data_IF_311041133737
#
_entry.id   IF_311041133737
#
_cell.length_a   1.000
_cell.length_b   1.000
_cell.length_c   1.000
_cell.angle_alpha   90.00
_cell.angle_beta   90.00
_cell.angle_gamma   90.00
#
_symmetry.space_group_name_H-M   'P 1'
#
loop_
_entity.id
_entity.type
_entity.pdbx_description
1 polymer ?
#
# COMPACT_ATOMS: atom_id res chain seq x y z
N UNK A 1 18.97 -22.92 45.28
CA UNK A 1 18.15 -23.97 45.32
C UNK A 1 16.32 -24.28 45.41
N UNK A 2 16.26 -25.21 44.55
CA UNK A 2 14.62 -25.48 44.23
C UNK A 2 13.92 -24.17 43.63
N UNK A 3 12.96 -24.55 42.75
CA UNK A 3 12.89 -26.37 42.36
C UNK A 3 12.06 -26.16 40.94
N UNK A 4 12.52 -26.64 39.92
CA UNK A 4 11.32 -26.49 38.52
C UNK A 4 10.55 -27.78 38.39
N UNK A 5 9.78 -27.59 38.45
CA UNK A 5 8.92 -28.95 37.09
C UNK A 5 8.14 -27.91 35.91
N UNK A 6 8.53 -27.86 34.64
CA UNK A 6 8.56 -29.07 33.42
C UNK A 6 6.66 -29.34 33.55
N UNK A 7 6.39 -28.23 32.77
CA UNK A 7 5.04 -29.32 31.80
C UNK A 7 5.62 -28.64 30.27
N UNK A 8 6.32 -29.47 29.48
CA UNK A 8 6.39 -30.42 28.48
C UNK A 8 5.28 -30.46 27.62
N UNK A 9 5.82 -29.53 26.49
CA UNK A 9 4.81 -30.07 25.37
C UNK A 9 4.10 -30.49 25.01
N UNK A 10 2.62 -30.15 24.20
CA UNK A 10 1.90 -30.84 23.12
C UNK A 10 2.05 -30.01 21.71
N UNK A 11 2.60 -30.86 20.62
CA UNK A 11 2.97 -30.68 19.29
C UNK A 11 1.57 -30.88 18.57
N UNK A 12 1.33 -30.12 17.48
CA UNK A 12 0.91 -30.24 16.45
C UNK A 12 0.40 -31.77 15.99
N UNK A 13 -1.08 -31.29 15.53
CA UNK A 13 -2.23 -32.33 15.02
C UNK A 13 -2.39 -31.36 13.88
N UNK A 14 -1.69 -31.44 12.52
CA UNK A 14 -2.33 -32.14 11.06
C UNK A 14 -3.61 -31.55 10.53
N UNK A 15 -3.14 -31.43 9.43
CA UNK A 15 -4.22 -31.05 7.98
C UNK A 15 -4.81 -31.80 7.83
N UNK A 16 -6.44 -32.40 7.64
CA UNK A 16 -6.76 -32.81 6.97
C UNK A 16 -6.95 -32.77 5.52
N UNK A 17 -5.57 -32.63 4.60
CA UNK A 17 -5.86 -32.55 3.04
C UNK A 17 -7.07 -33.99 2.94
N UNK A 18 -7.88 -34.28 3.04
CA UNK A 18 -8.85 -35.28 1.76
C UNK A 18 -8.36 -35.42 0.32
N UNK A 19 -7.52 -36.48 0.41
CA UNK A 19 -6.77 -36.96 -0.94
C UNK A 19 -8.04 -37.62 -1.95
N UNK A 20 -8.39 -36.68 -2.55
CA UNK A 20 -9.61 -37.51 -3.26
C UNK A 20 -8.85 -38.40 -4.96
N UNK A 21 -8.23 -39.92 -4.36
CA UNK A 21 -8.54 -40.72 -5.61
C UNK A 21 -8.37 -40.16 -6.67
N UNK A 22 -7.37 -40.90 -7.49
CA UNK A 22 -7.22 -41.06 -9.12
C UNK A 22 -8.44 -41.98 -9.90
N UNK A 23 -9.37 -41.13 -10.22
CA UNK A 23 -10.11 -41.85 -11.34
C UNK A 23 -9.32 -42.19 -12.71
N UNK A 24 -9.27 -43.39 -13.20
CA UNK A 24 -9.33 -43.54 -14.28
C UNK A 24 -10.13 -43.23 -15.58
N UNK A 25 -9.44 -43.15 -16.34
CA UNK A 25 -9.66 -42.29 -17.59
C UNK A 25 -11.20 -43.27 -18.13
N UNK A 26 -12.48 -42.66 -17.75
CA UNK A 26 -13.43 -43.31 -18.29
C UNK A 26 -14.25 -42.25 -19.70
N UNK A 27 -14.51 -42.58 -21.27
CA UNK A 27 -14.63 -41.73 -21.95
C UNK A 27 -15.74 -40.95 -22.31
N UNK A 28 -15.53 -39.59 -22.42
CA UNK A 28 -16.67 -38.91 -22.92
C UNK A 28 -17.69 -39.43 -24.00
N UNK A 29 -19.41 -38.94 -23.43
CA UNK A 29 -20.48 -38.76 -24.73
C UNK A 29 -20.15 -37.45 -24.96
N UNK A 30 -19.99 -36.99 -25.86
CA UNK A 30 -20.14 -35.34 -26.43
C UNK A 30 -21.18 -34.98 -26.28
N UNK A 31 -21.99 -33.85 -25.52
CA UNK A 31 -23.39 -33.86 -25.38
C UNK A 31 -22.99 -31.99 -25.04
N UNK A 32 -23.15 -31.51 -26.33
CA UNK A 32 -23.67 -30.14 -26.99
C UNK A 32 -23.90 -28.95 -25.82
N UNK A 33 -22.95 -28.00 -26.50
CA UNK A 33 -23.28 -27.07 -25.58
C UNK A 33 -24.02 -25.63 -25.94
N UNK A 34 -24.84 -25.72 -24.69
CA UNK A 34 -26.31 -24.95 -24.34
C UNK A 34 -25.23 -23.12 -23.64
N UNK A 35 -25.37 -22.66 -25.03
CA UNK A 35 -24.88 -20.99 -24.74
C UNK A 35 -25.46 -21.04 -23.07
N UNK A 36 -24.68 -20.24 -22.15
CA UNK A 36 -25.24 -19.50 -20.84
C UNK A 36 -24.95 -18.42 -21.42
N UNK A 37 -25.40 -17.03 -21.62
CA UNK A 37 -25.25 -15.79 -21.16
C UNK A 37 -24.26 -15.79 -20.06
N UNK A 38 -23.34 -15.02 -20.14
CA UNK A 38 -22.62 -15.07 -19.08
C UNK A 38 -23.35 -13.77 -18.18
N UNK A 39 -23.53 -13.66 -16.91
CA UNK A 39 -23.68 -12.82 -15.78
C UNK A 39 -22.47 -11.67 -16.11
N UNK A 40 -23.49 -10.47 -15.83
CA UNK A 40 -22.38 -9.24 -15.67
C UNK A 40 -21.26 -9.43 -14.76
N UNK A 41 -20.18 -8.95 -15.32
CA UNK A 41 -19.04 -9.35 -13.56
C UNK A 41 -18.85 -7.62 -13.42
N UNK A 42 -19.21 -7.97 -12.28
CA UNK A 42 -18.83 -7.38 -11.48
C UNK A 42 -17.83 -5.70 -11.65
N UNK A 43 -17.97 -4.46 -11.72
CA UNK A 43 -17.29 -3.61 -12.38
C UNK A 43 -16.14 -3.13 -10.93
N UNK A 44 -15.10 -3.20 -11.43
CA UNK A 44 -13.99 -2.51 -10.34
C UNK A 44 -13.82 -1.16 -9.24
N UNK A 45 -13.53 -2.17 -8.52
CA UNK A 45 -13.95 -0.03 -7.41
C UNK A 45 -12.96 0.62 -8.23
N UNK A 46 -13.83 1.70 -8.39
CA UNK A 46 -12.94 2.90 -8.52
C UNK A 46 -12.22 3.22 -7.65
N UNK A 47 -10.67 3.63 -7.61
CA UNK A 47 -9.69 3.16 -6.38
C UNK A 47 -9.49 5.36 -6.87
N UNK A 48 -9.50 5.96 -5.65
CA UNK A 48 -9.12 7.78 -6.03
C UNK A 48 -8.15 7.57 -6.66
N UNK A 49 -7.55 8.67 -6.89
CA UNK A 49 -6.60 8.93 -7.81
C UNK A 49 -5.61 9.79 -6.99
N UNK A 50 -4.36 8.99 -6.75
CA UNK A 50 -3.35 9.83 -6.23
C UNK A 50 -3.30 11.51 -6.06
N UNK A 51 -3.07 12.67 -4.75
CA UNK A 51 -3.23 13.53 -4.62
C UNK A 51 -1.85 14.47 -6.25
N UNK A 52 -2.66 15.60 -6.76
CA UNK A 52 -1.61 16.52 -7.82
C UNK A 52 -0.64 16.69 -6.49
N UNK A 53 0.88 16.41 -7.00
CA UNK A 53 2.13 17.40 -6.33
C UNK A 53 2.67 18.41 -7.13
N UNK A 54 2.51 19.68 -6.33
CA UNK A 54 2.59 20.80 -7.07
C UNK A 54 4.40 20.88 -5.90
N UNK A 55 5.30 21.42 -7.12
CA UNK A 55 6.59 21.84 -6.86
C UNK A 55 7.15 22.60 -5.63
N UNK A 56 6.13 23.89 -6.18
CA UNK A 56 6.25 25.33 -6.24
C UNK A 56 4.83 25.81 -6.30
N UNK A 57 5.15 27.10 -4.99
CA UNK A 57 3.81 27.78 -4.81
C UNK A 57 2.97 28.50 -6.10
N UNK A 58 4.22 28.67 -7.19
CA UNK A 58 3.70 29.54 -8.38
C UNK A 58 2.58 29.12 -8.75
N UNK A 59 2.71 27.47 -9.07
CA UNK A 59 1.78 26.53 -9.63
C UNK A 59 0.02 26.68 -9.41
N UNK A 60 0.35 27.00 -8.00
CA UNK A 60 -1.01 27.69 -7.35
C UNK A 60 -1.54 29.16 -7.18
N UNK A 61 -0.96 30.20 -8.72
CA UNK A 61 -0.99 30.83 -8.17
C UNK A 61 -2.27 31.31 -9.25
N UNK A 62 -3.67 32.15 -8.56
CA UNK A 62 -4.46 31.76 -9.21
C UNK A 62 -5.59 31.16 -9.35
N UNK A 63 -5.34 30.13 -8.24
CA UNK A 63 -5.94 28.74 -8.31
C UNK A 63 -6.15 28.88 -6.72
N UNK A 64 -7.66 29.19 -6.57
CA UNK A 64 -8.33 29.25 -5.06
C UNK A 64 -8.19 27.82 -4.71
N UNK A 65 -7.55 27.68 -3.27
CA UNK A 65 -7.32 26.30 -2.36
C UNK A 65 -7.73 26.40 -1.22
N UNK A 66 -7.79 25.27 -0.40
CA UNK A 66 -7.74 25.41 0.85
C UNK A 66 -6.79 24.65 1.61
N UNK A 67 -6.47 24.96 2.39
CA UNK A 67 -5.28 23.95 3.71
C UNK A 67 -5.88 23.02 4.00
N UNK A 68 -5.58 21.84 4.06
CA UNK A 68 -5.72 20.77 4.85
C UNK A 68 -5.02 20.52 5.95
N UNK A 69 -3.59 20.80 6.31
CA UNK A 69 -2.87 20.75 7.21
C UNK A 69 -1.25 20.16 6.38
N UNK A 70 -0.84 19.52 7.04
CA UNK A 70 0.86 19.41 6.75
C UNK A 70 1.03 17.76 7.20
N UNK A 71 1.20 17.27 5.76
CA UNK A 71 1.56 15.80 5.70
C UNK A 71 3.25 15.81 5.44
N UNK A 72 3.48 14.04 5.79
CA UNK A 72 4.89 14.48 5.33
C UNK A 72 4.52 12.47 5.29
N UNK A 73 5.69 11.89 4.10
CA UNK A 73 5.90 10.61 3.92
C UNK A 73 7.44 10.25 3.81
N UNK A 74 7.47 9.12 3.81
CA UNK A 74 9.13 8.17 4.46
C UNK A 74 9.45 7.63 3.52
N UNK A 75 10.73 7.27 3.15
CA UNK A 75 11.30 6.19 2.60
C UNK A 75 12.02 5.56 3.83
N UNK A 76 11.94 4.28 4.44
CA UNK A 76 13.27 3.84 5.63
C UNK A 76 13.89 2.83 4.68
N UNK A 77 15.19 2.68 5.08
CA UNK A 77 16.03 1.33 4.56
C UNK A 77 16.17 0.95 6.01
N UNK A 78 15.82 -0.22 6.33
CA UNK A 78 15.91 -0.75 7.35
C UNK A 78 17.15 -1.33 8.00
N UNK A 79 17.98 -2.33 6.73
CA UNK A 79 19.23 -2.68 6.74
C UNK A 79 19.74 -2.14 5.87
N UNK A 80 21.55 -2.08 5.78
CA UNK A 80 22.17 -2.19 4.47
C UNK A 80 22.28 -2.80 3.47
N UNK A 81 21.29 -3.80 3.64
CA UNK A 81 21.42 -4.96 2.73
C UNK A 81 20.10 -4.57 2.08
N UNK A 82 18.79 -3.79 2.33
CA UNK A 82 17.73 -3.50 2.04
C UNK A 82 17.79 -2.58 0.81
N UNK A 83 17.05 -2.17 -0.33
CA UNK A 83 17.15 -1.35 -1.07
C UNK A 83 17.38 -0.02 -0.36
N UNK A 84 18.11 0.97 -0.94
CA UNK A 84 18.49 2.20 -0.75
C UNK A 84 16.79 3.12 -0.62
N UNK A 85 16.70 4.13 0.40
CA UNK A 85 15.59 4.90 0.63
C UNK A 85 15.39 5.93 -0.54
N UNK A 86 13.74 6.12 -1.36
CA UNK A 86 13.84 6.41 -2.18
C UNK A 86 13.08 7.84 -2.34
N UNK A 87 13.57 8.85 -2.48
CA UNK A 87 12.25 10.10 -3.01
C UNK A 87 11.17 9.60 -3.45
N UNK A 88 11.11 9.64 -4.59
CA UNK A 88 9.57 8.96 -5.40
C UNK A 88 8.45 8.23 -4.30
N UNK A 89 8.89 7.18 -3.67
CA UNK A 89 8.26 6.24 -2.94
C UNK A 89 7.81 7.27 -1.40
N UNK A 90 8.99 8.09 -0.79
CA UNK A 90 8.08 9.09 0.66
C UNK A 90 7.55 9.87 -0.10
N UNK A 91 7.55 10.75 -1.61
CA UNK A 91 6.17 11.49 -2.04
C UNK A 91 5.20 10.68 -2.23
N UNK A 92 5.23 9.86 -2.70
CA UNK A 92 3.78 8.60 -3.30
C UNK A 92 2.79 8.17 -1.65
N UNK A 93 3.98 8.41 -0.70
CA UNK A 93 3.58 7.86 0.33
C UNK A 93 2.33 9.18 1.24
N UNK A 94 3.43 10.50 1.11
CA UNK A 94 3.22 11.72 1.36
C UNK A 94 1.92 12.30 0.43
N UNK A 95 1.58 12.49 -0.90
CA UNK A 95 0.20 12.47 -1.58
C UNK A 95 -0.51 11.19 -1.36
N UNK A 96 -0.48 9.80 -0.70
CA UNK A 96 -0.98 9.25 -0.39
C UNK A 96 -2.66 9.19 1.27
N UNK A 97 -1.47 10.00 2.19
CA UNK A 97 -1.55 10.59 3.18
C UNK A 97 -2.77 11.56 3.20
N UNK A 98 -2.13 12.24 1.83
CA UNK A 98 -2.97 13.98 1.82
C UNK A 98 -4.71 13.51 0.82
N UNK A 99 -4.11 12.39 0.41
CA UNK A 99 -5.56 11.71 -0.43
C UNK A 99 -6.61 11.26 1.00
N UNK A 100 -6.03 10.57 2.10
CA UNK A 100 -6.35 10.14 3.53
C UNK A 100 -7.55 11.25 3.89
N UNK A 101 -6.85 12.54 3.77
CA UNK A 101 -6.70 14.11 4.37
C UNK A 101 -8.54 14.24 3.57
N UNK A 102 -8.77 14.15 2.73
CA UNK A 102 -9.69 14.40 1.45
C UNK A 102 -9.18 15.62 0.80
N UNK A 103 -7.38 15.77 0.69
CA UNK A 103 -7.11 16.70 -0.06
C UNK A 103 -6.31 15.98 -1.22
N UNK A 104 -7.13 16.75 -2.68
CA UNK A 104 -6.65 16.84 -4.14
C UNK A 104 -5.27 16.99 -4.49
N UNK A 105 -4.66 17.67 -3.50
CA UNK A 105 -3.29 18.37 -4.06
C UNK A 105 -2.33 17.72 -3.09
N UNK A 106 -1.04 18.10 -2.92
CA UNK A 106 0.20 18.30 -1.87
C UNK A 106 1.21 19.30 -2.94
N UNK A 107 1.19 20.82 -2.33
CA UNK A 107 2.42 21.64 -2.18
C UNK A 107 3.90 20.66 -1.37
N UNK A 108 4.67 19.94 -2.29
CA UNK A 108 5.87 19.67 -2.06
C UNK A 108 7.25 21.09 -1.12
N UNK A 109 7.46 20.83 -0.21
CA UNK A 109 8.52 22.02 0.54
C UNK A 109 9.83 21.42 0.23
N UNK A 110 10.02 20.25 0.84
CA UNK A 110 11.68 19.54 0.53
C UNK A 110 11.72 17.74 0.78
N UNK A 111 12.10 16.76 0.63
CA UNK A 111 12.69 15.60 0.57
C UNK A 111 14.28 15.91 1.43
N UNK A 112 14.16 15.06 2.63
CA UNK A 112 15.64 15.16 3.24
C UNK A 112 16.01 13.69 3.38
N UNK A 113 17.14 13.42 3.37
CA UNK A 113 17.96 12.04 4.15
C UNK A 113 17.93 12.24 5.28
N UNK A 114 17.95 11.02 6.06
CA UNK A 114 17.88 11.55 8.01
C UNK A 114 18.38 10.60 7.97
N UNK A 115 19.78 9.88 8.36
CA UNK A 115 20.52 9.12 9.49
C UNK A 115 19.97 8.90 10.88
N UNK A 116 20.08 7.77 11.23
CA UNK A 116 20.08 7.57 12.59
C UNK A 116 18.66 7.87 13.47
N UNK A 117 17.66 7.37 12.44
CA UNK A 117 16.36 6.99 12.83
C UNK A 117 16.12 5.97 13.47
N UNK A 118 15.56 5.59 14.53
CA UNK A 118 15.13 4.62 15.13
C UNK A 118 14.62 3.23 14.24
N UNK A 119 15.30 2.19 13.95
CA UNK A 119 14.50 1.12 12.94
C UNK A 119 15.02 1.48 11.93
N UNK A 120 15.48 2.50 11.36
CA UNK A 120 16.02 3.02 9.73
C UNK A 120 17.65 2.84 9.67
N UNK A 121 18.28 2.14 8.67
CA UNK A 121 19.74 2.33 8.86
C UNK A 121 19.93 4.16 7.97
N UNK A 122 18.81 4.38 7.31
CA UNK A 122 18.95 5.58 6.46
C UNK A 122 17.77 5.24 5.97
N UNK A 123 17.13 6.61 6.21
CA UNK A 123 15.62 7.45 6.20
C UNK A 123 15.42 8.77 4.87
N UNK A 124 14.41 8.67 4.17
CA UNK A 124 14.20 9.80 3.30
C UNK A 124 12.98 10.22 3.97
N UNK A 125 12.85 11.77 4.36
CA UNK A 125 11.59 12.42 4.47
C UNK A 125 11.11 13.34 3.68
N UNK A 126 9.88 13.05 3.01
CA UNK A 126 9.37 14.59 2.11
C UNK A 126 8.16 15.11 3.43
N UNK A 127 7.81 16.25 3.22
CA UNK A 127 7.75 17.35 3.88
C UNK A 127 6.76 18.34 2.51
N UNK A 128 5.57 18.41 3.06
CA UNK A 128 4.44 19.23 2.25
C UNK A 128 3.59 19.94 3.23
N UNK A 129 2.61 20.71 2.19
CA UNK A 129 0.99 21.01 2.99
C UNK A 129 0.09 20.09 2.16
N UNK A 130 -0.92 19.51 2.72
CA UNK A 130 -2.13 19.24 1.95
C UNK A 130 -2.94 20.08 1.63
N UNK A 131 -3.81 20.50 0.19
CA UNK A 131 -4.59 21.13 0.04
C UNK A 131 -5.56 20.91 -0.43
N UNK A 132 -6.89 21.22 -0.72
CA UNK A 132 -7.93 21.15 -1.81
C UNK A 132 -8.15 22.22 -2.36
N UNK A 133 -7.77 22.49 -3.58
CA UNK A 133 -8.12 23.07 -4.70
C UNK A 133 -9.43 22.69 -5.22
N UNK A 134 -9.87 24.38 -5.59
CA UNK A 134 -11.51 23.76 -5.64
C UNK A 134 -11.39 23.92 -7.72
N UNK A 135 -10.10 23.91 -8.11
CA UNK A 135 -10.33 24.35 -9.58
C UNK A 135 -9.09 23.51 -10.16
N UNK A 136 -8.75 22.05 -10.67
CA UNK A 136 -7.92 21.47 -11.15
C UNK A 136 -7.95 21.66 -12.98
#
# INVERSE_FOLDING_TARGET
MRAVPFILLAMSLTGCSLFQKPQAPVPQPVVEAKTVEPAPKPKPPVRPAPAVLYKSAEELVGKPFRDMGEVSGSSCQVSAQDAPPNAANARKRMQSRATAMKANAVLLHECQTVSGVAGCYSQVVCQGTALKVSAQ
#
